data_IF_434494574008
#
_entry.id   IF_434494574008
#
_cell.length_a   1.000
_cell.length_b   1.000
_cell.length_c   1.000
_cell.angle_alpha   90.00
_cell.angle_beta   90.00
_cell.angle_gamma   90.00
#
_symmetry.space_group_name_H-M   'P 1'
#
loop_
_entity.id
_entity.type
_entity.pdbx_description
1 polymer ?
#
# COMPACT_ATOMS: atom_id res chain seq x y z
N UNK A 1 -35.92 -8.28 -3.73
CA UNK A 1 -34.28 -8.39 -4.74
C UNK A 1 -34.34 -6.86 -5.07
N UNK A 2 -33.10 -6.24 -4.28
CA UNK A 2 -33.03 -4.88 -5.49
C UNK A 2 -31.48 -4.52 -4.72
N UNK A 3 -30.70 -4.81 -5.85
CA UNK A 3 -28.95 -4.70 -6.17
C UNK A 3 -28.56 -3.52 -6.30
N UNK A 4 -29.37 -2.35 -4.97
CA UNK A 4 -29.13 -0.75 -5.54
C UNK A 4 -28.90 -0.18 -4.56
N UNK A 5 -28.28 -0.95 -3.46
CA UNK A 5 -28.09 -0.26 -1.93
C UNK A 5 -26.36 -0.50 -1.68
N UNK A 6 -25.45 -0.91 -2.25
CA UNK A 6 -24.62 -0.94 -1.97
C UNK A 6 -23.29 0.29 -2.62
N UNK A 7 -23.71 0.77 -3.04
CA UNK A 7 -22.74 2.09 -4.10
C UNK A 7 -22.60 3.27 -2.69
N UNK A 8 -23.23 3.54 -1.87
CA UNK A 8 -23.46 4.90 -1.25
C UNK A 8 -22.66 4.43 0.44
N UNK A 9 -21.67 3.40 0.53
CA UNK A 9 -21.18 3.48 1.99
C UNK A 9 -19.43 3.72 1.95
N UNK A 10 -19.10 3.76 0.66
CA UNK A 10 -17.54 3.72 0.66
C UNK A 10 -17.13 5.40 0.68
N UNK A 11 -18.10 6.48 0.15
CA UNK A 11 -18.12 7.50 -0.20
C UNK A 11 -17.75 8.94 1.18
N UNK A 12 -17.62 8.34 2.45
CA UNK A 12 -17.90 9.16 3.76
C UNK A 12 -16.62 8.64 4.51
N UNK A 13 -15.44 8.19 4.23
CA UNK A 13 -13.93 7.85 4.46
C UNK A 13 -12.91 8.93 3.44
N UNK A 14 -13.85 9.57 2.93
CA UNK A 14 -12.82 10.58 1.82
C UNK A 14 -12.63 11.89 2.21
N UNK A 15 -11.03 12.09 2.93
CA UNK A 15 -10.29 13.61 3.13
C UNK A 15 -9.37 14.35 3.00
N UNK A 16 -8.40 12.69 3.09
CA UNK A 16 -7.06 12.85 2.63
C UNK A 16 -6.14 12.40 1.80
N UNK A 17 -6.74 11.48 1.28
CA UNK A 17 -6.38 10.85 0.17
C UNK A 17 -6.65 11.15 -1.88
N UNK A 18 -7.75 11.26 -1.72
CA UNK A 18 -8.39 11.73 -2.77
C UNK A 18 -8.77 13.05 -3.14
N UNK A 19 -7.57 14.25 -2.98
CA UNK A 19 -7.82 15.18 -3.21
C UNK A 19 -7.59 15.20 -5.03
N UNK A 20 -9.15 14.85 -5.36
CA UNK A 20 -9.55 15.22 -6.97
C UNK A 20 -7.98 16.49 -7.40
N UNK A 21 -7.42 16.81 -7.94
CA UNK A 21 -6.86 18.03 -8.27
C UNK A 21 -7.84 18.79 -8.42
N UNK A 22 -7.94 19.83 -7.79
CA UNK A 22 -8.63 20.68 -8.00
C UNK A 22 -8.02 21.82 -9.30
N UNK A 23 -8.61 21.31 -10.36
CA UNK A 23 -8.42 21.94 -11.74
C UNK A 23 -6.88 22.59 -12.12
N UNK A 24 -6.58 23.25 -11.09
CA UNK A 24 -5.61 24.13 -11.29
C UNK A 24 -4.37 23.57 -11.31
N UNK A 25 -3.32 23.52 -12.22
CA UNK A 25 -2.25 23.22 -12.23
C UNK A 25 -1.55 24.46 -11.50
N UNK A 26 -0.59 24.11 -11.02
CA UNK A 26 0.34 25.19 -10.09
C UNK A 26 1.72 25.30 -10.67
N UNK A 27 2.48 25.09 -11.69
CA UNK A 27 3.48 24.58 -12.63
C UNK A 27 3.92 26.10 -12.31
N UNK A 28 5.27 26.35 -11.79
CA UNK A 28 5.95 27.41 -11.62
C UNK A 28 5.65 28.28 -10.57
N UNK A 29 4.22 28.56 -9.68
CA UNK A 29 4.09 29.20 -8.37
C UNK A 29 2.90 28.16 -7.26
N UNK A 30 3.83 28.37 -6.27
CA UNK A 30 3.56 27.52 -5.40
C UNK A 30 2.45 28.13 -4.43
N UNK A 31 2.11 29.77 -4.45
CA UNK A 31 0.80 30.25 -4.10
C UNK A 31 -0.70 30.14 -5.27
N UNK A 32 -0.19 29.32 -5.79
CA UNK A 32 -1.42 29.13 -7.25
C UNK A 32 -2.68 28.09 -6.26
N UNK A 33 -2.56 27.96 -5.00
CA UNK A 33 -3.28 26.93 -4.18
C UNK A 33 -4.10 27.39 -3.17
N UNK A 34 -5.05 27.71 -3.05
CA UNK A 34 -6.20 27.64 -2.22
C UNK A 34 -5.65 27.19 -0.87
N UNK A 35 -5.62 28.50 0.62
CA UNK A 35 -5.62 27.75 1.66
C UNK A 35 -5.70 26.41 2.21
N UNK A 36 -4.83 25.44 3.04
CA UNK A 36 -5.34 24.18 3.04
C UNK A 36 -4.96 23.69 2.00
N UNK A 37 -4.36 23.68 1.04
CA UNK A 37 -3.57 23.01 -0.15
C UNK A 37 -2.06 22.93 -0.50
N UNK A 38 -1.40 22.53 -1.22
CA UNK A 38 -0.17 22.25 -1.11
C UNK A 38 0.15 22.08 -3.04
N UNK A 39 0.88 22.85 -3.69
CA UNK A 39 1.48 22.75 -4.45
C UNK A 39 2.61 21.74 -4.65
N UNK A 40 1.98 20.37 -5.97
CA UNK A 40 2.96 19.34 -5.75
C UNK A 40 3.63 19.32 -7.08
N UNK A 41 4.85 19.49 -7.27
CA UNK A 41 5.66 19.36 -8.78
C UNK A 41 6.06 17.89 -8.98
N UNK A 42 5.22 17.40 -9.79
CA UNK A 42 5.88 15.74 -10.34
C UNK A 42 7.34 15.97 -11.11
N UNK A 43 8.23 14.88 -11.09
CA UNK A 43 9.11 14.74 -12.32
C UNK A 43 8.76 14.72 -13.65
N UNK A 44 7.31 14.25 -13.87
CA UNK A 44 6.51 13.72 -15.01
C UNK A 44 5.50 14.69 -15.50
N UNK A 45 6.22 15.92 -15.63
CA UNK A 45 5.32 17.48 -16.40
C UNK A 45 4.30 17.22 -15.79
N UNK A 46 3.63 16.83 -14.51
CA UNK A 46 2.48 17.31 -14.11
C UNK A 46 2.65 17.82 -12.25
N UNK A 47 1.68 18.84 -12.54
CA UNK A 47 1.80 19.59 -10.97
C UNK A 47 0.24 20.41 -10.98
N UNK A 48 -0.16 20.19 -9.37
CA UNK A 48 -1.27 20.16 -8.77
C UNK A 48 -1.60 20.51 -7.84
N UNK A 49 -2.53 21.51 -7.10
CA UNK A 49 -3.18 21.55 -5.50
C UNK A 49 -4.12 20.43 -5.22
N UNK A 50 -3.07 20.27 -3.90
CA UNK A 50 -4.06 18.59 -3.20
C UNK A 50 -4.08 19.01 -1.98
N UNK A 51 -5.51 19.00 -1.05
CA UNK A 51 -5.86 19.53 0.25
C UNK A 51 -4.59 18.73 0.94
N UNK A 52 -4.19 19.95 2.32
CA UNK A 52 -2.84 19.46 3.49
C UNK A 52 -3.70 18.23 3.86
N UNK A 53 -3.09 17.12 4.37
CA UNK A 53 -3.54 16.47 5.36
C UNK A 53 -3.95 16.78 6.59
N UNK A 54 -4.47 16.47 7.60
CA UNK A 54 -5.09 17.33 9.12
C UNK A 54 -3.80 17.44 9.59
N UNK A 55 -3.81 18.56 10.49
CA UNK A 55 -2.21 18.78 11.49
C UNK A 55 -2.15 17.69 12.11
N UNK A 56 -1.16 16.91 11.94
CA UNK A 56 -1.09 15.67 12.51
C UNK A 56 -0.92 14.24 11.89
N UNK A 57 -1.55 13.96 10.32
CA UNK A 57 -1.25 13.64 9.87
C UNK A 57 0.10 13.53 8.75
N UNK A 58 1.47 13.33 9.71
CA UNK A 58 2.83 13.20 8.96
C UNK A 58 2.75 11.92 8.62
N UNK A 59 1.76 11.33 7.48
CA UNK A 59 2.85 10.15 7.08
C UNK A 59 3.09 10.53 5.82
N UNK A 60 4.37 9.58 5.16
CA UNK A 60 5.38 10.13 4.29
C UNK A 60 4.21 9.95 2.73
N UNK A 61 4.14 11.21 2.19
CA UNK A 61 2.89 11.67 1.05
C UNK A 61 2.95 10.63 0.21
N UNK A 62 4.19 10.57 -0.40
CA UNK A 62 4.52 9.72 -1.88
C UNK A 62 3.92 8.25 -1.92
N UNK A 63 4.05 7.78 -1.07
CA UNK A 63 3.59 5.78 -1.18
C UNK A 63 2.59 5.64 -1.13
N UNK A 64 1.61 6.83 -0.07
CA UNK A 64 0.31 6.03 0.41
C UNK A 64 -0.44 7.28 -0.99
N UNK A 65 -0.08 8.42 -1.54
CA UNK A 65 -0.58 9.24 -2.77
C UNK A 65 -0.30 8.48 -3.70
N UNK A 66 0.59 7.84 -4.35
CA UNK A 66 1.03 6.60 -5.40
C UNK A 66 0.11 5.78 -5.62
N UNK A 67 -0.40 5.13 -3.99
CA UNK A 67 -1.34 3.87 -4.25
C UNK A 67 -2.41 4.40 -4.44
N UNK A 68 -3.14 5.58 -3.80
CA UNK A 68 -3.82 6.33 -4.26
C UNK A 68 -4.63 6.03 -5.80
N UNK A 69 -3.44 7.00 -6.46
CA UNK A 69 -3.26 7.10 -7.73
C UNK A 69 -3.61 5.99 -8.47
N UNK A 70 -2.79 4.85 -8.31
CA UNK A 70 -2.99 3.41 -9.07
C UNK A 70 -4.38 3.06 -8.55
N UNK A 71 -4.74 2.86 -7.24
CA UNK A 71 -6.32 2.62 -7.30
C UNK A 71 -7.26 2.93 -8.07
N UNK A 72 -7.19 4.75 -7.94
CA UNK A 72 -7.93 5.30 -9.00
C UNK A 72 -7.75 4.84 -10.40
N UNK A 73 -6.36 5.03 -11.09
CA UNK A 73 -6.48 3.75 -12.67
C UNK A 73 -6.84 2.67 -12.91
N UNK A 74 -7.08 2.50 -11.80
CA UNK A 74 -7.72 0.69 -12.02
C UNK A 74 -8.64 0.71 -11.78
N UNK A 75 -9.60 -0.05 -12.90
CA UNK A 75 -10.68 -0.06 -12.63
C UNK A 75 -11.79 -1.20 -11.81
N UNK A 76 -12.44 -1.51 -11.56
CA UNK A 76 -13.32 -2.25 -10.70
C UNK A 76 -13.25 -3.71 -10.99
N UNK A 77 -13.31 -3.88 -12.44
CA UNK A 77 -13.08 -5.27 -13.11
C UNK A 77 -11.61 -5.81 -13.15
N UNK A 78 -10.34 -4.45 -13.23
CA UNK A 78 -9.26 -4.85 -12.58
C UNK A 78 -8.63 -6.10 -12.02
N UNK A 79 -7.90 -7.16 -12.42
CA UNK A 79 -7.87 -8.49 -11.74
C UNK A 79 -6.61 -8.06 -10.60
N UNK A 80 -5.84 -6.65 -10.47
CA UNK A 80 -4.76 -6.08 -9.46
C UNK A 80 -5.29 -5.70 -8.75
N UNK A 81 -7.01 -5.23 -9.00
CA UNK A 81 -7.80 -3.87 -8.25
C UNK A 81 -7.35 -4.08 -6.62
N UNK A 82 -8.22 -5.26 -6.24
CA UNK A 82 -7.84 -5.84 -4.69
C UNK A 82 -7.02 -6.18 -4.36
N UNK A 83 -5.13 -6.48 -5.21
CA UNK A 83 -4.00 -6.15 -4.29
C UNK A 83 -3.72 -4.61 -3.75
N UNK A 84 -3.95 -3.67 -5.13
CA UNK A 84 -3.35 -2.35 -5.06
C UNK A 84 -4.56 -1.78 -3.61
N UNK A 85 -6.12 -1.97 -3.53
CA UNK A 85 -6.89 -1.68 -2.22
C UNK A 85 -6.42 -2.01 -1.25
N UNK A 86 -5.82 -3.51 -1.03
CA UNK A 86 -5.15 -3.85 0.27
C UNK A 86 -3.68 -2.84 0.48
N UNK A 87 -3.31 -2.28 -0.42
CA UNK A 87 -1.80 -1.90 0.15
C UNK A 87 -2.52 -1.02 0.62
N UNK A 88 -3.10 0.03 -0.10
CA UNK A 88 -3.95 1.36 0.26
C UNK A 88 -4.49 1.49 1.69
N UNK A 89 -5.23 0.67 1.78
CA UNK A 89 -5.69 0.25 3.55
C UNK A 89 -4.66 0.13 4.13
N UNK A 90 -3.94 -0.59 3.89
CA UNK A 90 -2.71 -0.92 4.92
C UNK A 90 -2.04 0.79 5.11
N UNK A 91 -1.05 1.20 4.22
CA UNK A 91 -0.79 2.32 4.26
C UNK A 91 -1.46 3.84 4.63
N UNK A 92 -2.80 3.67 4.43
CA UNK A 92 -3.74 4.71 5.32
C UNK A 92 -3.99 4.25 7.24
N UNK A 93 -4.06 3.16 6.89
CA UNK A 93 -4.39 2.59 8.53
C UNK A 93 -3.40 2.72 9.50
N UNK A 94 -1.80 2.59 8.85
CA UNK A 94 -0.55 2.81 9.12
C UNK A 94 -0.60 4.26 9.62
N UNK A 95 -0.80 5.23 8.41
CA UNK A 95 -0.74 7.11 8.89
C UNK A 95 -1.60 7.27 9.56
N UNK A 96 -2.80 6.40 9.88
CA UNK A 96 -3.62 6.89 10.96
C UNK A 96 -3.45 7.07 12.14
N UNK A 97 -2.75 5.99 12.42
CA UNK A 97 -1.79 5.47 13.56
C UNK A 97 -0.39 5.11 14.04
N UNK A 98 0.57 6.18 13.44
CA UNK A 98 1.72 6.23 13.31
C UNK A 98 2.20 6.63 14.65
N UNK A 99 1.34 7.49 15.03
CA UNK A 99 1.89 7.70 16.92
C UNK A 99 1.94 6.10 17.41
N UNK A 100 1.39 5.31 17.25
CA UNK A 100 1.70 3.97 17.98
C UNK A 100 2.61 2.99 17.51
N UNK A 101 3.11 3.65 16.49
CA UNK A 101 5.02 2.92 16.08
C UNK A 101 5.62 3.06 17.10
N UNK A 102 6.87 2.08 17.79
CA UNK A 102 8.11 2.52 18.01
C UNK A 102 8.92 3.52 17.38
N UNK A 103 9.04 3.22 15.73
CA UNK A 103 9.58 4.05 14.90
C UNK A 103 8.67 4.25 13.80
N UNK A 104 8.01 5.27 13.89
CA UNK A 104 7.41 5.98 13.02
C UNK A 104 8.13 6.49 11.59
N UNK A 105 9.15 6.47 12.00
CA UNK A 105 10.47 7.32 10.64
C UNK A 105 10.81 5.85 10.20
N UNK A 106 10.93 4.51 10.50
CA UNK A 106 11.20 3.26 9.89
C UNK A 106 10.33 2.73 8.97
N UNK A 107 8.75 3.11 9.70
CA UNK A 107 8.12 2.45 8.94
C UNK A 107 7.81 3.78 7.69
N UNK A 108 8.13 4.76 7.64
CA UNK A 108 7.71 5.79 6.52
C UNK A 108 9.05 5.40 5.77
N UNK A 109 9.82 5.11 5.74
CA UNK A 109 11.23 4.75 5.01
C UNK A 109 11.13 3.43 4.59
N UNK A 110 10.95 2.12 4.91
CA UNK A 110 10.14 1.20 4.89
C UNK A 110 9.20 1.13 3.24
N UNK A 111 8.11 1.80 3.72
CA UNK A 111 6.50 1.63 2.74
C UNK A 111 6.98 2.53 1.92
N UNK A 112 7.81 3.32 1.83
CA UNK A 112 8.21 4.21 0.53
C UNK A 112 9.12 3.64 -0.16
N UNK A 113 10.02 2.58 0.14
CA UNK A 113 10.91 1.49 -0.49
C UNK A 113 10.07 0.46 -1.27
N UNK A 114 9.53 0.06 -0.18
CA UNK A 114 8.51 -1.17 -0.67
C UNK A 114 7.17 -0.66 -2.07
N UNK A 115 6.74 0.42 -1.67
CA UNK A 115 5.85 0.44 -2.53
C UNK A 115 6.33 0.84 -3.72
N UNK A 116 6.98 1.64 -4.26
CA UNK A 116 7.79 2.45 -5.35
C UNK A 116 8.02 1.24 -6.91
N UNK A 117 8.53 0.26 -6.32
CA UNK A 117 8.71 -0.98 -7.57
C UNK A 117 7.57 -1.33 -8.04
N UNK A 118 6.34 -1.53 -6.97
CA UNK A 118 4.92 -2.06 -7.31
C UNK A 118 4.48 -0.33 -8.65
N UNK A 119 4.45 0.32 -7.73
CA UNK A 119 4.34 1.72 -8.61
C UNK A 119 5.04 1.68 -10.02
N UNK A 120 6.29 1.90 -10.07
CA UNK A 120 7.20 1.78 -11.16
C UNK A 120 6.84 0.42 -12.34
N UNK A 121 6.41 -0.49 -11.92
CA UNK A 121 6.69 -1.65 -12.37
C UNK A 121 7.61 -2.02 -12.53
N UNK A 122 8.79 -1.90 -11.68
CA UNK A 122 9.92 -2.49 -11.28
C UNK A 122 10.34 -3.70 -11.18
N UNK A 123 11.98 -4.45 -11.92
CA UNK A 123 11.91 -5.76 -11.46
C UNK A 123 10.95 -6.93 -12.35
N UNK A 124 10.48 -7.68 -11.73
CA UNK A 124 9.66 -8.76 -12.57
C UNK A 124 8.46 -8.39 -12.28
N UNK A 125 7.42 -6.77 -11.86
CA UNK A 125 6.18 -7.24 -11.70
C UNK A 125 5.64 -7.40 -13.25
N UNK A 126 5.96 -7.21 -14.14
CA UNK A 126 5.40 -7.35 -15.16
C UNK A 126 5.00 -8.32 -15.37
N UNK A 127 6.27 -9.51 -15.06
CA UNK A 127 5.77 -10.88 -15.49
C UNK A 127 4.44 -10.99 -14.06
N UNK A 128 4.81 -11.00 -12.97
CA UNK A 128 3.66 -11.40 -12.22
C UNK A 128 2.15 -11.33 -12.52
N UNK A 129 2.33 -9.57 -12.98
CA UNK A 129 1.09 -8.91 -13.64
C UNK A 129 0.21 -9.96 -14.51
N UNK A 130 1.00 -10.48 -15.17
CA UNK A 130 0.69 -11.72 -16.74
C UNK A 130 0.56 -12.92 -16.21
N UNK A 131 0.97 -13.42 -15.26
CA UNK A 131 0.80 -14.31 -14.84
C UNK A 131 -0.76 -14.36 -13.57
N UNK A 132 -0.84 -13.60 -13.11
CA UNK A 132 -2.22 -13.08 -12.61
C UNK A 132 -3.54 -13.17 -13.93
N UNK A 133 -3.36 -12.45 -15.29
CA UNK A 133 -3.93 -12.34 -16.48
C UNK A 133 -4.02 -13.72 -16.65
N UNK A 134 -2.87 -14.64 -17.04
CA UNK A 134 -2.80 -16.52 -17.09
C UNK A 134 -3.90 -16.59 -16.55
N UNK A 135 -3.92 -17.09 -15.39
CA UNK A 135 -5.01 -17.48 -14.40
C UNK A 135 -6.65 -17.57 -14.34
N UNK A 136 -6.17 -16.27 -14.73
CA UNK A 136 -7.98 -15.93 -14.70
C UNK A 136 -9.08 -16.78 -15.62
N UNK A 137 -8.95 -17.55 -16.51
CA UNK A 137 -9.33 -18.88 -17.50
C UNK A 137 -10.08 -19.43 -16.96
N UNK A 138 -10.33 -19.86 -15.25
CA UNK A 138 -10.81 -20.79 -14.87
C UNK A 138 -12.01 -20.69 -14.10
N UNK A 139 -12.22 -19.69 -13.29
CA UNK A 139 -13.47 -18.99 -12.29
C UNK A 139 -13.02 -17.40 -11.88
N UNK A 140 -13.77 -16.83 -12.60
CA UNK A 140 -13.15 -14.82 -12.24
C UNK A 140 -12.98 -14.25 -10.92
N UNK A 141 -13.81 -15.36 -9.61
CA UNK A 141 -13.72 -14.86 -8.33
C UNK A 141 -12.42 -15.37 -7.84
N UNK A 142 -12.46 -16.87 -7.85
CA UNK A 142 -10.94 -17.50 -7.75
C UNK A 142 -9.64 -17.11 -8.33
N UNK A 143 -9.70 -16.22 -9.49
CA UNK A 143 -8.57 -15.99 -10.41
C UNK A 143 -8.16 -14.39 -9.66
N UNK A 144 -8.76 -13.78 -9.16
CA UNK A 144 -8.70 -12.38 -8.45
C UNK A 144 -8.22 -12.42 -6.98
N UNK A 145 -8.37 -13.61 -5.91
CA UNK A 145 -7.84 -14.04 -5.19
C UNK A 145 -6.63 -14.66 -5.35
N UNK A 146 -6.24 -15.68 -6.34
CA UNK A 146 -4.80 -16.43 -6.65
C UNK A 146 -3.74 -14.85 -7.27
N UNK A 147 -4.09 -14.04 -7.58
CA UNK A 147 -3.33 -12.93 -8.12
C UNK A 147 -3.16 -12.20 -7.12
N UNK A 148 -4.06 -12.06 -6.04
CA UNK A 148 -3.73 -11.15 -5.07
C UNK A 148 -2.47 -12.07 -4.26
N UNK A 149 -2.66 -13.19 -4.14
CA UNK A 149 -1.81 -14.04 -3.33
C UNK A 149 -0.38 -13.78 -3.92
N UNK A 150 -0.46 -14.31 -5.50
CA UNK A 150 0.57 -14.20 -5.88
C UNK A 150 1.55 -13.00 -6.03
N UNK A 151 0.86 -11.58 -6.40
CA UNK A 151 1.31 -10.11 -5.89
C UNK A 151 1.80 -10.11 -4.60
N UNK A 152 0.82 -10.29 -3.75
CA UNK A 152 1.55 -10.37 -1.83
C UNK A 152 2.74 -11.31 -1.62
N UNK A 153 2.81 -12.56 -2.27
CA UNK A 153 3.91 -13.07 -2.30
C UNK A 153 5.15 -12.53 -3.34
N UNK A 154 5.05 -12.03 -3.90
CA UNK A 154 6.31 -11.18 -4.71
C UNK A 154 6.53 -10.26 -4.15
N UNK A 155 5.41 -8.84 -3.32
CA UNK A 155 6.17 -8.45 -3.14
C UNK A 155 6.36 -8.07 -1.29
N UNK A 156 6.45 -9.25 -0.84
CA UNK A 156 6.64 -9.28 0.73
C UNK A 156 8.27 -10.25 0.05
N UNK A 157 8.57 -11.21 -0.74
CA UNK A 157 9.90 -11.47 -0.93
C UNK A 157 10.58 -10.97 -1.35
N UNK A 158 10.20 -10.09 -2.19
CA UNK A 158 11.35 -9.27 -2.99
C UNK A 158 11.49 -7.34 -2.15
N UNK A 159 9.90 -6.75 -2.54
CA UNK A 159 10.24 -5.58 -2.37
C UNK A 159 9.88 -5.05 -0.75
N UNK A 160 9.60 -6.05 -0.11
CA UNK A 160 9.79 -6.00 1.34
C UNK A 160 11.28 -5.98 1.71
N UNK A 161 11.15 -7.35 1.30
CA UNK A 161 12.78 -8.08 1.69
C UNK A 161 14.34 -6.79 1.47
N UNK A 162 13.92 -5.96 0.32
CA UNK A 162 14.88 -4.91 -0.10
C UNK A 162 14.76 -3.64 0.68
N UNK A 163 13.69 -3.40 1.15
CA UNK A 163 13.13 -1.92 1.70
C UNK A 163 13.79 -2.42 3.52
N UNK A 164 13.02 -3.54 4.24
CA UNK A 164 13.94 -3.80 5.60
C UNK A 164 15.46 -3.75 5.12
N UNK A 165 15.61 -4.82 4.19
CA UNK A 165 17.81 -4.59 4.25
C UNK A 165 18.10 -3.19 4.25
N UNK A 166 17.38 -1.90 3.78
CA UNK A 166 18.13 -1.08 3.20
C UNK A 166 17.84 -0.12 4.61
N UNK A 167 16.55 -0.08 5.20
CA UNK A 167 16.63 0.77 6.19
C UNK A 167 16.22 0.30 7.96
N UNK A 168 16.06 -1.22 7.59
CA UNK A 168 16.41 -1.72 9.52
C UNK A 168 15.66 -2.72 8.96
N UNK A 169 14.83 -3.60 10.12
CA UNK A 169 14.27 -4.68 10.39
C UNK A 169 13.36 -4.41 11.03
N UNK A 170 13.17 -3.17 11.64
CA UNK A 170 12.14 -3.01 12.89
C UNK A 170 11.97 -3.33 14.08
N UNK A 171 11.28 -3.01 14.92
CA UNK A 171 10.56 -3.52 16.25
C UNK A 171 9.75 -5.05 16.35
N UNK A 172 9.74 -5.59 17.40
CA UNK A 172 8.62 -7.14 17.30
C UNK A 172 7.32 -5.56 16.72
N UNK A 173 7.23 -4.85 18.22
CA UNK A 173 5.79 -3.92 18.47
C UNK A 173 5.60 -3.64 16.52
N UNK A 174 6.37 -2.80 16.10
CA UNK A 174 5.77 -2.17 14.87
C UNK A 174 5.54 -3.66 14.18
N UNK A 175 6.10 -4.89 14.26
CA UNK A 175 5.66 -5.55 13.49
C UNK A 175 4.56 -6.03 13.58
N UNK A 176 4.40 -6.54 15.05
CA UNK A 176 2.80 -6.96 15.50
C UNK A 176 1.80 -5.83 14.80
N UNK A 177 1.91 -4.88 15.88
CA UNK A 177 0.44 -3.84 14.75
C UNK A 177 0.38 -3.75 13.56
N UNK A 178 1.54 -3.82 12.46
CA UNK A 178 1.56 -3.52 11.19
C UNK A 178 0.52 -5.36 10.68
N UNK A 179 0.90 -6.10 11.54
CA UNK A 179 0.08 -7.33 11.11
C UNK A 179 -1.59 -7.36 10.92
N UNK A 180 -1.40 -6.50 12.83
CA UNK A 180 -3.10 -6.33 12.76
C UNK A 180 -3.74 -5.56 11.56
N UNK A 181 -2.86 -4.51 11.37
CA UNK A 181 -3.32 -3.54 9.91
C UNK A 181 -3.90 -4.70 8.76
N UNK A 182 -2.70 -5.36 8.49
CA UNK A 182 -2.82 -6.48 7.40
C UNK A 182 -4.38 -7.10 7.47
N UNK A 183 -4.65 -7.62 8.67
CA UNK A 183 -5.74 -8.97 9.04
C UNK A 183 -6.67 -7.97 8.64
N UNK A 184 -7.13 -6.35 9.26
CA UNK A 184 -8.32 -5.94 9.04
C UNK A 184 -8.54 -5.19 7.86
N UNK A 185 -7.40 -5.25 6.88
CA UNK A 185 -7.52 -4.56 5.41
C UNK A 185 -7.68 -5.63 4.91
N UNK A 186 -7.34 -6.76 4.69
CA UNK A 186 -7.54 -8.13 4.12
C UNK A 186 -9.42 -8.77 4.53
N UNK A 187 -9.69 -8.19 5.80
CA UNK A 187 -10.80 -8.75 5.82
C UNK A 187 -12.15 -7.84 5.26
N UNK A 188 -11.54 -6.41 5.13
CA UNK A 188 -12.54 -5.22 5.05
C UNK A 188 -12.50 -5.56 2.80
N UNK A 189 -11.56 -6.30 2.45
CA UNK A 189 -11.88 -6.21 1.13
C UNK A 189 -12.07 -7.80 0.82
N UNK A 190 -12.02 -8.60 1.35
CA UNK A 190 -12.51 -10.41 1.34
C UNK A 190 -14.16 -10.49 1.24
N UNK A 191 -14.75 -9.74 1.26
CA UNK A 191 -16.71 -9.77 1.50
C UNK A 191 -17.03 -10.37 0.57
N UNK A 192 -17.37 -12.21 0.81
CA UNK A 192 -18.02 -13.06 0.19
C UNK A 192 -17.30 -14.51 -0.19
N UNK A 193 -16.11 -14.54 0.07
CA UNK A 193 -15.51 -15.90 0.11
C UNK A 193 -15.03 -16.70 1.46
N UNK A 194 -15.82 -17.36 2.36
CA UNK A 194 -15.67 -18.04 2.97
C UNK A 194 -14.22 -18.81 3.14
N UNK A 195 -13.80 -18.77 4.64
CA UNK A 195 -12.28 -19.14 4.40
C UNK A 195 -11.03 -19.08 3.48
N UNK A 196 -11.45 -18.56 2.66
CA UNK A 196 -9.80 -18.02 1.40
C UNK A 196 -9.14 -16.91 2.59
N UNK A 197 -9.87 -16.05 3.07
CA UNK A 197 -9.14 -14.64 3.74
C UNK A 197 -7.92 -15.16 4.59
N UNK A 198 -8.58 -16.14 5.68
CA UNK A 198 -8.37 -16.55 7.13
C UNK A 198 -6.89 -17.08 6.91
N UNK A 199 -6.77 -17.84 5.47
CA UNK A 199 -5.63 -18.65 5.13
C UNK A 199 -4.16 -17.46 4.10
N UNK A 200 -4.89 -16.78 3.29
CA UNK A 200 -4.26 -15.46 3.37
C UNK A 200 -3.45 -14.98 4.14
N UNK A 201 -4.22 -14.00 4.94
CA UNK A 201 -3.66 -13.45 6.19
C UNK A 201 -2.57 -14.19 7.12
N UNK A 202 -2.82 -15.93 7.10
CA UNK A 202 -1.29 -16.51 7.76
C UNK A 202 -0.44 -16.41 6.72
N UNK A 203 -0.57 -17.01 5.58
CA UNK A 203 0.40 -16.75 4.73
C UNK A 203 1.46 -15.53 4.23
N UNK A 204 0.64 -14.54 4.29
CA UNK A 204 1.05 -12.77 4.56
C UNK A 204 2.15 -13.14 5.83
N UNK A 205 1.33 -13.43 6.91
CA UNK A 205 1.67 -12.84 8.18
C UNK A 205 3.10 -13.51 8.37
N UNK A 206 2.86 -15.21 8.05
CA UNK A 206 4.29 -16.26 7.63
C UNK A 206 5.55 -15.50 7.28
N UNK A 207 5.02 -15.21 5.69
CA UNK A 207 5.98 -14.81 4.74
C UNK A 207 6.88 -12.92 5.25
N UNK A 208 6.17 -12.24 5.54
CA UNK A 208 6.80 -11.17 6.33
C UNK A 208 7.72 -11.68 7.30
N UNK A 209 7.63 -12.27 8.21
CA UNK A 209 8.03 -12.74 9.53
C UNK A 209 9.14 -13.62 9.13
N UNK A 210 9.38 -14.20 7.71
CA UNK A 210 10.33 -14.37 7.45
C UNK A 210 11.19 -13.70 6.52
N UNK A 211 11.06 -12.68 6.10
CA UNK A 211 11.33 -11.56 5.93
C UNK A 211 12.53 -10.92 6.88
N UNK A 212 11.90 -10.30 7.59
CA UNK A 212 12.10 -10.05 9.20
C UNK A 212 13.37 -10.25 9.58
N UNK A 213 13.38 -11.98 9.91
CA UNK A 213 14.54 -12.73 10.34
C UNK A 213 15.28 -13.03 9.09
N UNK A 214 15.28 -12.86 7.93
CA UNK A 214 15.79 -12.65 6.50
C UNK A 214 16.81 -11.70 7.53
N UNK A 215 16.40 -10.51 7.26
CA UNK A 215 16.90 -9.31 7.10
C UNK A 215 17.56 -9.14 8.65
N UNK A 216 17.45 -9.93 10.03
CA UNK A 216 18.34 -9.63 11.01
C UNK A 216 19.83 -10.42 10.56
N UNK A 217 19.40 -11.86 9.92
CA UNK A 217 20.49 -12.81 9.59
C UNK A 217 21.56 -12.26 8.46
N UNK A 218 21.55 -10.91 7.77
CA UNK A 218 22.09 -10.41 6.89
C UNK A 218 22.68 -9.21 7.47
N UNK A 219 22.02 -8.37 8.24
CA UNK A 219 22.51 -7.30 8.93
C UNK A 219 23.20 -7.67 10.03
N UNK A 220 23.24 -8.62 10.85
CA UNK A 220 24.04 -9.00 12.25
C UNK A 220 25.67 -9.21 11.70
N UNK A 221 25.76 -9.82 10.57
CA UNK A 221 27.19 -10.48 10.42
C UNK A 221 28.11 -8.78 9.87
N UNK A 222 27.31 -7.75 9.00
CA UNK A 222 27.81 -6.53 8.55
C UNK A 222 27.78 -5.73 10.05
N UNK A 223 27.62 -5.79 10.97
CA UNK A 223 27.52 -4.56 11.81
C UNK A 223 26.09 -3.55 11.83
N UNK A 224 25.69 -3.98 11.09
CA UNK A 224 24.97 -2.75 11.17
C UNK A 224 23.46 -2.77 12.14
N UNK A 225 23.01 -1.61 12.55
CA UNK A 225 21.76 -1.40 13.31
C UNK A 225 20.63 -2.40 12.88
N UNK A 226 20.19 -3.30 13.52
CA UNK A 226 19.02 -4.26 13.55
C UNK A 226 17.68 -3.64 13.54
N UNK A 227 17.53 -3.08 14.67
CA UNK A 227 16.16 -2.90 15.13
C UNK A 227 16.64 -1.21 14.92
N UNK A 228 15.89 -0.26 13.72
CA UNK A 228 15.09 1.10 14.04
C UNK A 228 14.46 1.09 14.65
#
# INVERSE_FOLDING_TARGET
MSLFFIIISYFLLFECANGIPLARECTGNPRACDDGTVCFNKSTSYSGCYKKCPSGWICNAGAVEDLVQEVENLKDDNIVNGFAINQLCIGQTACKTREKLENPSWFDNVLNTFVEPYIQRAGNWSSVIRKCHDQWSVIPVVGKYRCQELMADYHIAQDLQNAVNRHGCGTQHDWDLVGEYIKDCVKKSHIGVPFGETYAISEVIKNRNIVREKCKKVRKPLGLQIEF
#
